data_IF_282653900830
#
_entry.id   IF_282653900830
#
_cell.length_a   1.000
_cell.length_b   1.000
_cell.length_c   1.000
_cell.angle_alpha   90.00
_cell.angle_beta   90.00
_cell.angle_gamma   90.00
#
_symmetry.space_group_name_H-M   'P 1'
#
loop_
_entity.id
_entity.type
_entity.pdbx_description
1 polymer ?
#
# COMPACT_ATOMS: atom_id res chain seq x y z
N UNK A 1 10.92 23.26 -14.48
CA UNK A 1 10.69 24.00 -13.32
C UNK A 1 9.99 22.69 -12.65
N UNK A 2 8.94 22.34 -12.88
CA UNK A 2 7.52 21.37 -12.56
C UNK A 2 8.22 20.12 -11.82
N UNK A 3 9.45 19.76 -12.94
CA UNK A 3 9.74 18.60 -12.60
C UNK A 3 10.29 18.44 -11.03
N UNK A 4 11.56 19.36 -11.17
CA UNK A 4 12.74 19.63 -9.65
C UNK A 4 11.89 19.66 -8.15
N UNK A 5 10.64 20.33 -7.92
CA UNK A 5 9.79 20.54 -7.62
C UNK A 5 9.45 19.01 -6.84
N UNK A 6 8.70 18.25 -7.61
CA UNK A 6 8.47 17.39 -7.40
C UNK A 6 9.79 16.04 -6.70
N UNK A 7 10.33 15.72 -7.68
CA UNK A 7 11.90 15.41 -7.14
C UNK A 7 11.80 15.38 -5.38
N UNK A 8 12.16 16.20 -5.11
CA UNK A 8 12.47 17.12 -3.88
C UNK A 8 11.43 16.52 -2.78
N UNK A 9 10.32 16.81 -3.19
CA UNK A 9 9.34 16.18 -2.27
C UNK A 9 8.73 14.74 -2.31
N UNK A 10 9.44 14.06 -3.40
CA UNK A 10 9.23 12.60 -2.90
C UNK A 10 10.29 12.17 -2.28
N UNK A 11 11.30 12.71 -2.52
CA UNK A 11 12.86 12.39 -1.61
C UNK A 11 12.47 12.49 -0.36
N UNK A 12 11.83 13.69 0.19
CA UNK A 12 11.29 14.17 1.67
C UNK A 12 10.25 12.78 2.13
N UNK A 13 9.52 12.60 1.35
CA UNK A 13 8.50 11.58 1.27
C UNK A 13 9.17 10.26 1.54
N UNK A 14 10.49 9.15 1.29
CA UNK A 14 10.94 8.69 0.91
C UNK A 14 12.22 8.66 2.76
N UNK A 15 12.33 9.76 2.97
CA UNK A 15 13.03 10.23 4.13
C UNK A 15 12.27 9.93 5.06
N UNK A 16 10.54 10.04 5.32
CA UNK A 16 9.73 10.47 5.89
C UNK A 16 9.70 8.56 6.48
N UNK A 17 9.33 8.08 5.25
CA UNK A 17 9.35 6.57 5.37
C UNK A 17 10.28 5.90 5.97
N UNK A 18 11.40 6.18 5.37
CA UNK A 18 12.78 5.16 6.09
C UNK A 18 12.70 5.17 7.74
N UNK A 19 12.73 7.01 8.42
CA UNK A 19 12.55 7.21 9.54
C UNK A 19 11.47 6.08 10.15
N UNK A 20 10.34 6.19 9.97
CA UNK A 20 9.02 5.22 9.90
C UNK A 20 9.13 4.10 10.66
N UNK A 21 9.93 3.43 9.18
CA UNK A 21 10.86 1.71 9.41
C UNK A 21 11.88 1.86 10.14
N UNK A 22 12.37 2.84 10.73
CA UNK A 22 13.52 2.51 11.32
C UNK A 22 12.69 2.60 12.92
N UNK A 23 12.21 3.52 13.06
CA UNK A 23 11.01 3.43 14.21
C UNK A 23 10.37 2.17 14.65
N UNK A 24 9.64 1.73 13.70
CA UNK A 24 9.31 0.26 13.46
C UNK A 24 10.15 -0.53 13.84
N UNK A 25 11.54 -0.94 12.95
CA UNK A 25 12.42 -1.95 13.56
C UNK A 25 12.98 -1.81 14.68
N UNK A 26 13.24 -0.57 15.28
CA UNK A 26 13.83 -0.21 16.88
C UNK A 26 12.94 -0.55 18.04
N UNK A 27 11.63 -0.56 17.48
CA UNK A 27 10.05 -0.83 18.58
C UNK A 27 10.14 -2.53 18.31
N UNK A 28 10.26 -2.59 17.34
CA UNK A 28 10.68 -4.87 17.57
C UNK A 28 11.60 -5.22 18.54
N UNK A 29 12.32 -4.21 17.87
CA UNK A 29 14.12 -5.28 18.91
C UNK A 29 14.23 -4.88 20.58
N UNK A 30 13.32 -3.12 20.91
CA UNK A 30 13.00 -3.04 22.13
C UNK A 30 12.15 -2.87 23.14
N UNK A 31 10.66 -2.69 22.04
CA UNK A 31 9.42 -2.98 23.44
C UNK A 31 9.29 -4.76 23.25
N UNK A 32 9.76 -5.40 22.06
CA UNK A 32 8.72 -6.49 22.24
C UNK A 32 7.71 -6.76 21.25
N UNK A 33 7.06 -7.73 20.28
CA UNK A 33 6.09 -7.84 19.73
C UNK A 33 4.92 -8.40 21.06
N UNK A 34 4.23 -7.51 21.59
CA UNK A 34 2.48 -8.56 21.99
C UNK A 34 1.96 -9.22 21.02
N UNK A 35 2.14 -9.22 19.28
CA UNK A 35 1.54 -10.28 19.03
C UNK A 35 2.29 -10.97 17.86
N UNK A 36 2.56 -12.24 18.65
CA UNK A 36 3.51 -13.34 17.47
C UNK A 36 3.04 -13.76 16.59
N UNK A 37 1.02 -13.31 15.92
CA UNK A 37 0.77 -14.12 14.96
C UNK A 37 1.85 -14.15 13.43
N UNK A 38 2.24 -12.60 13.40
CA UNK A 38 3.21 -12.71 12.27
C UNK A 38 4.52 -14.05 12.23
N UNK A 39 5.09 -14.13 13.41
CA UNK A 39 6.30 -14.73 13.28
C UNK A 39 5.96 -16.21 13.75
N UNK A 40 4.66 -16.88 13.93
CA UNK A 40 4.03 -17.77 13.94
C UNK A 40 3.66 -18.10 12.32
N UNK A 41 3.12 -17.00 11.68
CA UNK A 41 2.86 -17.56 10.01
C UNK A 41 3.45 -17.31 9.03
N UNK A 42 4.68 -16.36 9.36
CA UNK A 42 6.57 -16.50 8.95
C UNK A 42 7.19 -17.69 9.25
N UNK A 43 7.34 -17.53 10.22
CA UNK A 43 8.62 -18.22 10.80
C UNK A 43 7.63 -20.05 11.54
N UNK A 44 6.90 -19.75 12.74
CA UNK A 44 6.33 -20.97 13.08
C UNK A 44 5.67 -22.14 12.35
N UNK A 45 4.76 -21.55 11.12
CA UNK A 45 4.30 -22.45 10.13
C UNK A 45 4.90 -22.99 9.07
N UNK A 46 6.47 -23.25 9.06
CA UNK A 46 6.70 -24.38 7.59
C UNK A 46 6.13 -25.41 7.32
N UNK A 47 4.84 -25.30 6.91
CA UNK A 47 4.20 -26.50 5.88
C UNK A 47 5.41 -27.25 5.38
N UNK A 48 5.29 -28.29 5.41
CA UNK A 48 6.62 -29.35 5.45
C UNK A 48 7.52 -29.43 3.58
N UNK A 49 6.60 -28.83 2.81
CA UNK A 49 7.41 -28.30 1.37
C UNK A 49 7.71 -27.07 1.35
N UNK A 50 7.62 -26.31 2.53
CA UNK A 50 8.72 -24.84 2.20
C UNK A 50 9.94 -25.19 3.13
N UNK A 51 10.03 -25.94 4.11
CA UNK A 51 11.32 -26.26 4.75
C UNK A 51 12.81 -26.91 3.93
N UNK A 52 12.67 -27.31 2.73
CA UNK A 52 13.62 -27.61 1.83
C UNK A 52 14.35 -26.83 1.18
N UNK A 53 13.45 -25.40 0.96
CA UNK A 53 13.87 -24.11 0.24
C UNK A 53 14.43 -23.18 0.79
N UNK A 54 14.13 -22.73 1.98
CA UNK A 54 15.04 -21.74 2.61
C UNK A 54 16.19 -21.37 2.58
N UNK A 55 16.36 -20.39 1.50
CA UNK A 55 17.63 -19.94 1.06
C UNK A 55 18.01 -18.85 2.30
N UNK A 56 19.17 -18.49 2.54
CA UNK A 56 19.72 -17.53 3.68
C UNK A 56 18.80 -15.91 3.10
N UNK A 57 18.90 -15.72 2.13
CA UNK A 57 18.21 -14.66 1.79
C UNK A 57 16.45 -14.53 1.96
N UNK A 58 15.74 -15.93 2.26
CA UNK A 58 14.52 -16.14 2.60
C UNK A 58 14.19 -15.42 4.23
N UNK A 59 15.21 -15.69 4.20
CA UNK A 59 15.48 -15.64 6.13
C UNK A 59 15.54 -14.26 6.52
N UNK A 60 16.77 -13.78 5.55
CA UNK A 60 16.57 -12.20 5.79
C UNK A 60 15.81 -11.49 5.21
N UNK A 61 14.98 -11.50 4.34
CA UNK A 61 14.12 -10.83 3.76
C UNK A 61 12.84 -10.94 4.97
N UNK A 62 12.00 -12.27 5.22
CA UNK A 62 11.06 -12.43 6.41
C UNK A 62 11.52 -11.45 7.62
N UNK A 63 12.83 -11.24 8.14
CA UNK A 63 13.12 -10.88 8.99
C UNK A 63 12.65 -9.46 8.97
N UNK A 64 13.47 -8.65 7.71
CA UNK A 64 13.21 -7.03 7.17
C UNK A 64 12.24 -6.87 7.21
N UNK A 65 11.41 -8.28 6.89
CA UNK A 65 9.58 -7.49 6.48
C UNK A 65 8.62 -7.91 7.92
N UNK A 66 9.53 -8.35 8.70
CA UNK A 66 8.85 -8.93 9.74
C UNK A 66 7.43 -7.56 10.79
N UNK A 67 8.51 -6.68 10.67
CA UNK A 67 7.74 -5.15 11.51
C UNK A 67 6.76 -4.60 10.08
N UNK A 68 6.78 -4.81 9.08
CA UNK A 68 5.63 -3.95 8.36
C UNK A 68 3.89 -5.25 8.34
N UNK A 69 4.41 -6.48 8.74
CA UNK A 69 3.18 -7.14 8.70
C UNK A 69 2.33 -7.40 9.93
N UNK A 70 1.87 -6.51 10.22
CA UNK A 70 0.60 -6.93 11.27
C UNK A 70 -0.49 -7.18 11.25
N UNK A 71 -1.06 -7.37 12.10
CA UNK A 71 -2.90 -7.90 11.99
C UNK A 71 -3.37 -7.98 10.45
N UNK A 72 -4.37 -7.58 9.64
CA UNK A 72 -4.50 -7.77 8.30
C UNK A 72 -4.21 -7.84 7.51
N UNK A 73 -2.51 -7.63 7.60
CA UNK A 73 -1.82 -7.68 7.11
C UNK A 73 -1.86 -9.32 6.64
N UNK A 74 -1.63 -9.93 7.89
CA UNK A 74 -1.70 -11.44 7.51
C UNK A 74 -3.15 -12.35 7.03
N UNK A 75 -4.72 -11.48 6.81
CA UNK A 75 -5.42 -12.27 5.69
C UNK A 75 -4.94 -11.87 4.42
N UNK A 76 -3.93 -10.51 4.28
CA UNK A 76 -4.14 -10.28 2.61
C UNK A 76 -3.46 -11.33 2.31
N UNK A 77 -2.09 -11.53 2.86
CA UNK A 77 -1.14 -13.07 2.94
C UNK A 77 -2.23 -14.21 2.66
N UNK A 78 -2.48 -14.58 3.32
CA UNK A 78 -3.17 -15.82 3.57
C UNK A 78 -4.35 -16.18 1.96
N UNK A 79 -5.52 -15.01 1.61
CA UNK A 79 -6.03 -15.28 0.61
C UNK A 79 -4.87 -14.96 -0.53
N UNK A 80 -4.17 -14.55 -0.47
CA UNK A 80 -3.01 -14.36 -2.09
C UNK A 80 -2.46 -15.91 -1.70
N UNK A 81 -2.04 -16.40 -0.66
CA UNK A 81 -1.46 -17.76 -0.94
C UNK A 81 -2.43 -18.77 -1.08
N UNK A 82 -3.70 -19.08 -0.31
CA UNK A 82 -4.39 -20.37 -0.36
C UNK A 82 -6.31 -19.78 -0.92
N UNK A 83 -6.57 -18.53 -1.09
CA UNK A 83 -7.83 -17.92 -1.35
C UNK A 83 -8.65 -17.70 -0.16
N UNK A 84 -10.20 -17.39 -0.86
CA UNK A 84 -11.00 -17.38 0.63
C UNK A 84 -11.19 -18.92 1.38
N UNK A 85 -10.93 -19.34 2.07
CA UNK A 85 -10.64 -20.25 2.79
C UNK A 85 -12.00 -20.72 4.11
N UNK A 86 -12.36 -18.75 4.72
CA UNK A 86 -13.05 -19.18 5.63
C UNK A 86 -14.04 -17.77 5.75
N UNK A 87 -15.40 -17.65 6.20
CA UNK A 87 -16.23 -17.09 5.98
C UNK A 87 -16.05 -15.52 6.69
N UNK A 88 -15.06 -15.58 7.41
CA UNK A 88 -14.24 -14.39 7.79
C UNK A 88 -13.93 -13.47 7.28
N UNK A 89 -13.00 -14.01 6.43
CA UNK A 89 -11.94 -13.58 5.41
C UNK A 89 -12.37 -13.09 3.97
N UNK A 90 -13.96 -13.21 3.78
CA UNK A 90 -15.13 -12.73 3.31
C UNK A 90 -14.96 -11.40 3.12
N UNK A 91 -14.92 -10.44 4.09
CA UNK A 91 -14.85 -8.47 4.35
C UNK A 91 -13.43 -8.13 3.97
N UNK A 92 -12.36 -8.92 3.29
CA UNK A 92 -11.56 -8.36 2.41
C UNK A 92 -11.75 -8.65 0.86
N UNK A 93 -11.38 -7.59 0.69
CA UNK A 93 -11.71 -7.53 -0.79
C UNK A 93 -10.65 -8.30 -1.66
N UNK A 94 -10.93 -8.51 -2.78
CA UNK A 94 -9.91 -9.60 -3.60
C UNK A 94 -8.55 -8.59 -4.43
N UNK A 95 -9.12 -7.40 -4.89
CA UNK A 95 -8.19 -7.02 -5.77
C UNK A 95 -6.62 -6.46 -5.33
N UNK A 96 -6.39 -6.08 -4.04
CA UNK A 96 -5.13 -5.99 -3.86
C UNK A 96 -4.31 -7.75 -3.15
N UNK A 97 -4.76 -8.85 -2.80
CA UNK A 97 -4.62 -10.34 -2.56
C UNK A 97 -4.20 -10.83 -4.16
N UNK A 98 -4.79 -10.11 -4.80
CA UNK A 98 -4.69 -10.93 -6.59
C UNK A 98 -3.41 -9.97 -6.93
N UNK A 99 -3.66 -8.89 -7.12
CA UNK A 99 -1.89 -8.42 -7.02
C UNK A 99 -0.89 -8.52 -6.38
N UNK A 100 -1.17 -9.17 -5.73
CA UNK A 100 -0.32 -9.66 -4.91
C UNK A 100 0.64 -11.03 -5.39
N UNK A 101 -0.66 -12.15 -5.53
CA UNK A 101 -0.36 -13.00 -5.63
C UNK A 101 0.17 -12.83 -7.81
N UNK A 102 -0.41 -12.03 -8.31
CA UNK A 102 0.30 -12.16 -9.87
C UNK A 102 1.95 -11.21 -9.67
N UNK A 103 2.07 -10.42 -9.12
CA UNK A 103 3.46 -9.77 -8.89
C UNK A 103 4.49 -10.71 -8.32
N UNK A 104 4.01 -11.45 -7.29
CA UNK A 104 5.00 -13.01 -7.03
C UNK A 104 5.13 -13.54 -7.79
N UNK A 105 4.67 -13.93 -8.57
CA UNK A 105 5.05 -15.12 -9.90
C UNK A 105 6.70 -13.96 -9.98
N UNK A 106 6.65 -12.99 -10.57
CA UNK A 106 7.79 -12.51 -10.60
C UNK A 106 9.04 -12.94 -9.91
N UNK A 107 8.99 -13.18 -8.57
CA UNK A 107 10.03 -13.58 -7.76
C UNK A 107 10.13 -15.34 -7.55
N UNK A 108 10.29 -15.75 -8.50
CA UNK A 108 10.17 -17.19 -8.59
C UNK A 108 11.99 -18.03 -7.99
N UNK A 109 12.83 -16.82 -7.75
CA UNK A 109 14.10 -17.05 -6.93
C UNK A 109 13.13 -17.41 -5.30
N UNK A 110 12.44 -17.02 -5.12
CA UNK A 110 12.03 -17.09 -3.63
C UNK A 110 10.93 -17.85 -3.33
N UNK A 111 10.57 -18.28 -2.01
CA UNK A 111 9.52 -19.32 -1.39
C UNK A 111 8.22 -18.96 -2.06
N UNK A 112 7.25 -19.46 -1.69
CA UNK A 112 5.99 -19.10 -2.80
C UNK A 112 5.78 -17.70 -1.26
N UNK A 113 5.48 -18.31 -0.24
CA UNK A 113 5.00 -17.15 0.98
C UNK A 113 5.56 -16.05 0.84
N UNK A 114 7.31 -16.24 0.74
CA UNK A 114 8.05 -14.67 0.93
C UNK A 114 7.88 -13.65 -0.20
N UNK A 115 7.61 -14.69 -1.57
CA UNK A 115 7.62 -13.93 -2.88
C UNK A 115 6.14 -12.83 -2.22
N UNK A 116 5.10 -13.30 -2.09
CA UNK A 116 3.92 -12.52 -1.39
C UNK A 116 3.82 -11.71 -0.83
N UNK A 117 4.89 -11.97 0.59
CA UNK A 117 4.90 -10.88 1.14
C UNK A 117 5.59 -9.84 0.71
N UNK A 118 6.52 -9.97 -0.33
CA UNK A 118 7.49 -9.31 -0.81
C UNK A 118 6.63 -8.13 -1.83
N UNK A 119 5.84 -8.71 -2.14
CA UNK A 119 5.13 -8.30 -3.68
C UNK A 119 4.39 -7.36 -3.03
N UNK A 120 3.84 -8.02 -1.98
CA UNK A 120 2.75 -6.96 -1.38
C UNK A 120 3.12 -5.66 -0.57
N UNK A 121 4.36 -5.64 0.10
CA UNK A 121 4.99 -4.60 0.40
C UNK A 121 5.32 -3.60 -0.72
N UNK A 122 5.94 -4.63 -1.42
CA UNK A 122 6.33 -3.49 -3.11
C UNK A 122 5.28 -3.05 -3.88
N UNK A 123 4.25 -3.19 -3.68
CA UNK A 123 3.03 -2.65 -4.32
C UNK A 123 2.57 -1.59 -3.37
N UNK A 124 2.22 -1.68 -2.05
CA UNK A 124 2.32 -0.92 -1.11
C UNK A 124 3.15 0.53 -1.05
N UNK A 125 4.18 -0.45 -1.40
CA UNK A 125 5.40 1.25 -0.50
C UNK A 125 5.44 1.63 -2.55
N UNK A 126 4.96 1.58 -3.71
CA UNK A 126 4.64 1.83 -4.99
C UNK A 126 3.77 2.54 -5.46
N UNK A 127 2.35 1.80 -4.41
CA UNK A 127 1.62 2.80 -4.65
C UNK A 127 1.37 3.96 -3.74
N UNK A 128 1.46 4.38 -2.75
CA UNK A 128 1.93 4.91 -1.60
C UNK A 128 3.02 6.08 -2.38
N UNK A 129 4.02 6.24 -3.33
CA UNK A 129 4.58 6.83 -3.82
C UNK A 129 3.75 8.01 -4.48
N UNK A 130 2.89 6.87 -5.52
CA UNK A 130 2.56 7.16 -6.83
C UNK A 130 1.19 8.31 -6.27
N UNK A 131 0.48 7.56 -5.45
CA UNK A 131 -0.47 8.41 -4.64
C UNK A 131 0.03 9.60 -3.95
N UNK A 132 1.16 10.12 -3.33
CA UNK A 132 1.49 11.02 -3.09
C UNK A 132 1.88 12.28 -4.06
N UNK A 133 2.42 11.31 -5.07
CA UNK A 133 2.91 12.48 -6.56
C UNK A 133 1.37 12.91 -7.00
N UNK A 134 0.22 11.87 -7.27
CA UNK A 134 -0.97 12.05 -7.82
C UNK A 134 -1.62 13.76 -6.31
N UNK A 135 -1.58 13.14 -5.01
CA UNK A 135 -2.08 14.45 -4.37
C UNK A 135 -1.20 15.79 -4.81
N UNK A 136 -0.11 15.77 -4.47
CA UNK A 136 0.38 17.07 -4.93
C UNK A 136 0.30 17.46 -6.34
N UNK A 137 -0.07 16.84 -7.31
CA UNK A 137 -0.27 17.26 -8.72
C UNK A 137 -1.91 17.97 -8.83
N UNK A 138 -2.90 17.36 -7.90
CA UNK A 138 -4.03 17.42 -7.89
C UNK A 138 -3.85 19.02 -7.06
N UNK A 139 -3.63 18.68 -5.59
CA UNK A 139 -3.54 20.68 -4.67
C UNK A 139 -3.05 21.28 -5.78
N UNK A 140 -1.98 21.19 -6.19
CA UNK A 140 -1.43 22.16 -7.33
C UNK A 140 -2.27 22.66 -8.71
N UNK A 141 -2.77 21.78 -8.72
CA UNK A 141 -3.47 21.76 -10.10
C UNK A 141 -4.97 23.16 -10.07
N UNK A 142 -5.28 22.42 -8.43
CA UNK A 142 -6.46 22.88 -7.91
C UNK A 142 -6.34 24.47 -7.23
N UNK A 143 -5.30 24.60 -6.44
CA UNK A 143 -5.37 25.93 -5.53
C UNK A 143 -3.87 26.86 -6.33
N UNK A 144 -3.55 26.32 -6.95
CA UNK A 144 -2.25 26.92 -7.86
C UNK A 144 -0.94 27.51 -6.88
N UNK A 145 -1.20 26.95 -5.97
CA UNK A 145 0.14 27.04 -4.65
C UNK A 145 0.88 26.01 -4.53
N UNK A 146 1.89 26.33 -4.66
CA UNK A 146 3.29 25.13 -4.65
C UNK A 146 3.32 25.37 -2.85
N UNK A 147 3.55 26.25 -2.43
CA UNK A 147 3.23 26.32 -0.59
C UNK A 147 2.53 25.30 0.13
N UNK A 148 1.02 25.50 -0.82
CA UNK A 148 0.25 24.52 -0.37
C UNK A 148 0.05 23.00 -0.71
N UNK A 149 0.64 22.94 -1.56
CA UNK A 149 0.93 21.40 -2.35
C UNK A 149 1.73 20.55 -1.61
N UNK A 150 3.23 21.26 -0.81
CA UNK A 150 4.26 20.56 -0.70
C UNK A 150 3.61 20.71 0.93
N UNK A 151 2.91 21.59 2.04
CA UNK A 151 2.40 21.08 3.13
C UNK A 151 1.49 20.38 2.83
N UNK A 152 0.39 20.11 1.63
CA UNK A 152 -0.44 18.85 1.97
C UNK A 152 0.31 17.41 1.80
N UNK A 153 1.32 17.38 1.15
CA UNK A 153 2.21 16.22 1.25
C UNK A 153 3.05 15.93 2.49
N UNK A 154 3.55 16.94 3.11
CA UNK A 154 4.02 16.82 4.53
C UNK A 154 3.80 16.19 5.45
N UNK A 155 2.09 16.79 5.67
CA UNK A 155 1.03 16.17 5.95
C UNK A 155 0.65 14.70 5.63
N UNK A 156 0.55 14.49 4.85
CA UNK A 156 0.80 12.90 4.18
C UNK A 156 1.18 12.09 4.55
N UNK A 157 2.59 12.50 4.72
CA UNK A 157 3.75 11.65 4.61
C UNK A 157 3.87 11.18 6.90
N UNK A 158 3.35 12.62 7.11
CA UNK A 158 3.64 12.44 8.68
C UNK A 158 2.88 11.89 9.78
N UNK A 159 0.99 12.26 9.21
CA UNK A 159 -0.17 11.97 9.81
C UNK A 159 -0.22 10.16 10.37
N UNK A 160 -0.92 10.08 11.49
CA UNK A 160 -0.92 9.02 11.95
C UNK A 160 -0.83 7.82 11.43
N UNK A 161 -2.12 7.75 10.50
CA UNK A 161 -2.19 6.97 9.72
C UNK A 161 -1.37 6.56 8.48
N UNK A 162 0.09 6.97 8.40
CA UNK A 162 0.91 6.63 7.48
C UNK A 162 1.61 5.74 7.79
N UNK A 163 1.80 4.96 9.05
CA UNK A 163 2.22 3.84 9.66
C UNK A 163 1.24 2.60 7.99
N UNK A 164 -0.34 2.76 8.26
CA UNK A 164 -0.79 1.61 7.38
C UNK A 164 -0.21 2.14 5.94
N UNK A 165 0.28 3.21 5.26
CA UNK A 165 0.45 3.47 4.00
C UNK A 165 1.99 3.11 3.66
N UNK A 166 3.16 2.49 4.83
CA UNK A 166 4.17 1.95 5.33
C UNK A 166 4.26 0.79 4.84
N UNK A 167 3.16 0.16 5.56
CA UNK A 167 3.09 -1.74 5.85
C UNK A 167 2.16 -2.30 4.58
N UNK A 168 2.24 -3.47 4.89
CA UNK A 168 1.53 -4.52 4.06
C UNK A 168 -0.12 -4.37 4.25
N UNK A 169 -0.26 -3.16 2.94
CA UNK A 169 -1.97 -2.81 3.44
C UNK A 169 -2.57 -2.27 2.23
N UNK A 170 -3.75 -2.31 2.24
CA UNK A 170 -4.85 -1.92 0.97
C UNK A 170 -4.97 -0.16 0.86
N UNK A 171 -4.48 0.50 1.70
CA UNK A 171 -4.46 2.01 1.96
C UNK A 171 -3.86 3.03 0.60
N UNK A 172 -2.25 2.40 0.81
CA UNK A 172 -1.58 2.93 -0.24
C UNK A 172 -2.59 2.93 -2.01
N UNK A 173 -2.91 1.55 -1.98
CA UNK A 173 -3.72 1.30 -3.41
C UNK A 173 -5.05 2.13 -3.98
N UNK A 174 -5.70 2.01 -2.46
CA UNK A 174 -6.73 2.25 -2.32
C UNK A 174 -6.69 4.28 -2.65
N UNK A 175 -5.56 4.65 -2.53
CA UNK A 175 -5.35 6.32 -1.90
C UNK A 175 -4.53 6.48 -3.47
N UNK A 176 -4.15 5.76 -4.21
CA UNK A 176 -3.43 5.82 -5.22
C UNK A 176 -4.94 5.89 -6.93
N UNK A 177 -5.55 4.89 -6.86
CA UNK A 177 -6.69 4.87 -7.26
C UNK A 177 -7.75 6.26 -6.91
N UNK A 178 -7.79 7.13 -5.63
CA UNK A 178 -8.95 7.82 -5.56
C UNK A 178 -7.87 8.85 -5.69
N UNK A 179 -6.87 9.63 -5.51
CA UNK A 179 -6.28 10.77 -6.12
C UNK A 179 -6.00 10.97 -6.93
N UNK A 180 -5.01 9.45 -8.14
CA UNK A 180 -5.35 9.90 -9.13
C UNK A 180 -6.96 9.49 -10.42
N UNK A 181 -8.13 9.26 -9.49
CA UNK A 181 -9.25 9.65 -10.46
C UNK A 181 -9.99 10.79 -10.16
N UNK A 182 -9.58 11.27 -8.98
CA UNK A 182 -9.75 12.90 -8.59
C UNK A 182 -8.85 13.77 -9.80
N UNK A 183 -7.75 13.14 -10.00
CA UNK A 183 -6.59 14.15 -11.11
C UNK A 183 -6.96 13.96 -11.83
N UNK A 184 -7.17 13.16 -12.96
CA UNK A 184 -8.20 12.92 -14.09
C UNK A 184 -9.06 13.72 -14.04
N UNK A 185 -10.42 13.50 -13.11
CA UNK A 185 -11.80 14.55 -13.34
C UNK A 185 -11.39 15.70 -13.27
N UNK A 186 -10.87 16.43 -12.03
CA UNK A 186 -10.85 17.88 -11.82
C UNK A 186 -9.60 18.48 -12.88
N UNK A 187 -8.28 18.01 -13.38
CA UNK A 187 -7.54 18.55 -13.77
C UNK A 187 -7.76 18.47 -15.12
N UNK A 188 -7.58 16.82 -15.89
CA UNK A 188 -7.81 16.84 -17.25
C UNK A 188 -9.56 16.61 -17.77
N UNK A 189 -10.27 16.49 -16.82
CA UNK A 189 -11.92 16.58 -17.42
C UNK A 189 -11.60 15.28 -18.29
N UNK A 190 -10.90 13.93 -17.61
CA UNK A 190 -11.14 12.63 -18.52
C UNK A 190 -11.85 11.99 -17.42
N UNK A 191 -13.32 11.71 -17.80
CA UNK A 191 -14.33 11.41 -16.92
C UNK A 191 -14.45 9.64 -17.15
N UNK A 192 -14.20 9.16 -18.02
CA UNK A 192 -13.96 7.98 -18.54
C UNK A 192 -12.86 7.25 -17.39
N UNK A 193 -11.67 7.95 -17.33
CA UNK A 193 -10.66 7.07 -16.61
C UNK A 193 -11.28 7.91 -15.22
N UNK A 194 -11.14 8.44 -14.73
CA UNK A 194 -11.59 8.96 -13.59
C UNK A 194 -12.52 7.64 -12.92
N UNK A 195 -13.83 7.71 -13.32
CA UNK A 195 -14.80 6.27 -13.65
C UNK A 195 -14.30 4.95 -13.46
N UNK A 196 -13.22 4.78 -14.18
CA UNK A 196 -12.41 3.20 -14.15
C UNK A 196 -11.70 2.98 -13.15
N UNK A 197 -11.24 4.46 -12.54
CA UNK A 197 -10.17 4.15 -11.36
C UNK A 197 -10.87 4.29 -9.74
N UNK A 198 -12.34 4.88 -10.00
CA UNK A 198 -12.99 4.76 -8.59
C UNK A 198 -13.82 3.18 -9.00
N UNK A 199 -13.83 3.04 -10.04
CA UNK A 199 -14.29 1.48 -9.56
C UNK A 199 -13.55 0.43 -9.43
N UNK A 200 -11.97 0.71 -9.40
CA UNK A 200 -11.20 -0.09 -9.41
C UNK A 200 -10.88 0.20 -7.70
N UNK A 201 -11.19 1.46 -7.30
CA UNK A 201 -10.86 1.58 -6.05
C UNK A 201 -11.97 1.43 -5.05
N UNK A 202 -13.19 0.74 -5.79
CA UNK A 202 -14.45 0.29 -4.71
C UNK A 202 -14.32 -1.23 -5.14
N UNK A 203 -13.30 -1.75 -5.86
CA UNK A 203 -12.37 -3.24 -5.62
C UNK A 203 -11.49 -3.48 -4.52
N UNK A 204 -10.92 -2.18 -4.03
CA UNK A 204 -10.20 -2.17 -2.90
C UNK A 204 -10.39 -2.36 -1.97
N UNK A 205 -11.69 -1.32 -1.41
CA UNK A 205 -12.28 -1.26 -0.39
C UNK A 205 -13.59 -0.61 -0.74
N UNK A 206 -14.96 -1.23 0.23
CA UNK A 206 -16.27 -1.03 0.12
C UNK A 206 -16.41 1.09 0.29
N UNK A 207 -15.44 1.50 0.98
CA UNK A 207 -15.35 3.25 0.82
C UNK A 207 -15.02 3.84 -0.20
N UNK A 208 -14.49 2.69 -1.08
CA UNK A 208 -14.71 3.27 -2.97
C UNK A 208 -16.30 3.77 -3.20
N UNK A 209 -16.76 2.94 -2.69
CA UNK A 209 -18.37 3.78 -3.73
C UNK A 209 -18.84 4.95 -3.11
N UNK A 210 -18.50 5.57 -2.10
CA UNK A 210 -18.89 7.08 -2.22
C UNK A 210 -17.67 7.81 -3.06
N UNK A 211 -16.79 7.32 -3.71
CA UNK A 211 -16.26 7.98 -5.05
C UNK A 211 -16.90 8.19 -6.49
N UNK A 212 -17.50 6.96 -6.59
CA UNK A 212 -18.80 7.23 -7.50
C UNK A 212 -19.94 8.37 -7.35
N UNK A 213 -20.16 8.61 -6.03
CA UNK A 213 -21.14 9.48 -6.22
C UNK A 213 -20.70 10.58 -6.48
N UNK A 214 -19.29 11.79 -6.26
CA UNK A 214 -18.20 12.65 -6.78
C UNK A 214 -18.75 12.67 -8.02
N UNK A 215 -19.31 11.64 -9.19
CA UNK A 215 -19.42 11.96 -10.92
C UNK A 215 -20.57 12.10 -10.80
N UNK A 216 -21.57 11.44 -10.08
CA UNK A 216 -22.95 11.71 -9.96
C UNK A 216 -23.31 12.81 -9.37
N UNK A 217 -22.90 13.44 -8.81
CA UNK A 217 -23.48 14.58 -7.71
C UNK A 217 -23.65 16.16 -8.67
N UNK A 218 -23.19 15.96 -9.90
CA UNK A 218 -22.96 17.16 -10.48
C UNK A 218 -22.23 18.70 -9.45
N UNK A 219 -21.56 18.24 -8.44
CA UNK A 219 -22.09 19.44 -7.84
C UNK A 219 -20.70 19.95 -7.77
N UNK A 220 -19.91 20.47 -8.31
CA UNK A 220 -18.32 20.85 -8.12
C UNK A 220 -18.46 21.15 -9.58
N UNK A 221 -18.97 21.92 -10.23
CA UNK A 221 -19.33 23.08 -11.46
C UNK A 221 -19.82 24.32 -11.01
#
# INVERSE_FOLDING_TARGET
MKTEGLKREILLLLGIKFVLYIISLLSENFLGTWDDSTDAYLFGGALEDDAEKQTKLDKLIRKLVSPKIKWDALYFVHIAEKGYTHEKIRAFFPLFPLLMRVISKGFFFLTKRTAIVFSGLLLSDTCNIMAAAFLYLLTLGLFKNKLFAQITLFFYGIAPASVFTSALYTEPLFALFTFSGLYFLFIHGATLIATILFIASSGVRSNGVINAILKFSGLIL
#
